data_IF_319831377149
#
_entry.id   IF_319831377149
#
_cell.length_a   1.000
_cell.length_b   1.000
_cell.length_c   1.000
_cell.angle_alpha   90.00
_cell.angle_beta   90.00
_cell.angle_gamma   90.00
#
_symmetry.space_group_name_H-M   'P 1'
#
loop_
_entity.id
_entity.type
_entity.pdbx_description
1 polymer ?
#
# COMPACT_ATOMS: atom_id res chain seq x y z
N UNK A 1 9.43 1.15 -0.26
CA UNK A 1 8.98 0.83 0.96
C UNK A 1 7.08 0.93 0.35
N UNK A 2 6.54 -0.73 0.15
CA UNK A 2 5.22 -0.64 0.22
C UNK A 2 4.52 -0.71 1.38
N UNK A 3 3.66 0.40 1.48
CA UNK A 3 2.90 0.35 2.47
C UNK A 3 1.77 0.18 1.75
N UNK A 4 1.08 -1.12 2.83
CA UNK A 4 0.15 -2.37 2.75
C UNK A 4 -1.16 -1.04 3.04
N UNK A 5 -2.22 -0.99 2.30
CA UNK A 5 -3.29 -0.57 2.65
C UNK A 5 -4.36 -1.23 2.98
N UNK A 6 -4.81 -1.44 4.40
CA UNK A 6 -6.46 -2.41 4.75
C UNK A 6 -6.99 -1.60 5.34
N UNK A 7 -8.37 -1.06 4.61
CA UNK A 7 -9.36 -0.59 5.34
C UNK A 7 -9.96 -2.06 6.62
N UNK A 8 -9.56 -1.81 7.48
CA UNK A 8 -10.55 -3.02 8.66
C UNK A 8 -11.89 -3.12 8.74
N UNK A 9 -11.81 -4.13 8.01
CA UNK A 9 -13.40 -4.66 8.30
C UNK A 9 -13.97 -4.99 9.70
N UNK A 10 -14.51 -4.97 10.47
CA UNK A 10 -14.84 -5.62 11.84
C UNK A 10 -14.28 -6.54 12.23
N UNK A 11 -13.36 -6.59 12.92
CA UNK A 11 -12.81 -7.91 13.63
C UNK A 11 -13.20 -8.93 13.59
N UNK A 12 -12.59 -10.02 13.67
CA UNK A 12 -13.45 -11.10 13.76
C UNK A 12 -13.73 -11.51 15.42
N UNK A 13 -14.70 -12.07 15.85
CA UNK A 13 -15.78 -11.75 16.61
C UNK A 13 -15.18 -13.17 17.49
N UNK A 14 -14.95 -12.90 19.16
CA UNK A 14 -14.48 -14.11 19.94
C UNK A 14 -15.55 -14.84 20.01
N UNK A 15 -16.06 -16.43 20.46
CA UNK A 15 -16.49 -17.18 20.93
C UNK A 15 -18.05 -16.90 21.89
N UNK A 16 -17.75 -15.85 22.23
CA UNK A 16 -18.68 -15.11 23.53
C UNK A 16 -19.95 -13.87 22.57
N UNK A 17 -19.50 -13.67 21.50
CA UNK A 17 -20.29 -12.68 20.91
C UNK A 17 -21.32 -13.52 19.92
N UNK A 18 -20.97 -14.83 19.33
CA UNK A 18 -22.01 -15.51 18.59
C UNK A 18 -23.56 -15.67 18.61
N UNK A 19 -23.36 -15.95 20.33
CA UNK A 19 -24.88 -15.89 20.90
C UNK A 19 -25.17 -14.70 20.88
N UNK A 20 -24.76 -13.34 21.09
CA UNK A 20 -25.81 -12.23 20.82
C UNK A 20 -26.08 -11.73 19.41
N UNK A 21 -24.94 -12.27 18.29
CA UNK A 21 -25.81 -12.14 16.84
C UNK A 21 -26.59 -13.05 16.16
N UNK A 22 -27.13 -14.38 17.08
CA UNK A 22 -28.30 -15.14 17.27
C UNK A 22 -29.61 -14.97 17.71
N UNK A 23 -29.36 -13.85 18.45
CA UNK A 23 -30.28 -13.34 19.37
C UNK A 23 -30.99 -12.36 18.84
N UNK A 24 -29.96 -11.38 17.94
CA UNK A 24 -30.47 -10.10 17.05
C UNK A 24 -31.00 -10.55 15.83
N UNK A 25 -30.61 -11.81 15.47
CA UNK A 25 -31.10 -12.20 14.23
C UNK A 25 -32.78 -13.02 14.30
N UNK A 26 -32.95 -13.31 15.52
CA UNK A 26 -34.03 -13.54 16.03
C UNK A 26 -34.93 -12.66 16.03
N UNK A 27 -34.69 -11.33 16.48
CA UNK A 27 -35.41 -9.84 16.28
C UNK A 27 -36.07 -10.04 15.15
N UNK A 28 -35.43 -9.97 14.05
CA UNK A 28 -35.59 -9.40 12.66
C UNK A 28 -36.25 -10.24 11.69
N UNK A 29 -36.75 -11.25 12.33
CA UNK A 29 -37.81 -11.97 11.39
C UNK A 29 -39.67 -11.77 11.92
N UNK A 30 -39.63 -10.40 12.60
CA UNK A 30 -40.94 -10.00 13.06
C UNK A 30 -41.86 -9.18 11.42
N UNK A 31 -42.18 -9.53 10.36
CA UNK A 31 -43.00 -8.57 9.53
C UNK A 31 -43.79 -7.73 10.45
N UNK A 32 -44.14 -6.77 9.99
CA UNK A 32 -45.35 -6.02 10.13
C UNK A 32 -45.88 -5.82 8.40
N UNK A 33 -47.21 -6.83 8.69
CA UNK A 33 -48.44 -6.64 7.54
C UNK A 33 -48.57 -5.26 7.48
N UNK A 34 -49.01 -4.24 6.12
CA UNK A 34 -50.21 -3.76 6.36
C UNK A 34 -49.83 -2.73 4.33
N UNK A 35 -50.39 -3.46 3.46
CA UNK A 35 -50.75 -3.13 2.11
C UNK A 35 -51.38 -2.27 2.75
N UNK A 36 -51.30 -1.08 1.82
CA UNK A 36 -52.09 -0.16 1.26
C UNK A 36 -51.57 0.15 -0.12
N UNK A 37 -52.67 -0.39 -1.03
CA UNK A 37 -52.81 0.17 -2.66
C UNK A 37 -53.66 1.45 -2.65
N UNK A 38 -52.48 2.29 -3.91
CA UNK A 38 -52.93 3.70 -4.42
C UNK A 38 -53.16 3.05 -6.25
N UNK A 39 -54.58 3.43 -6.09
CA UNK A 39 -54.94 3.72 -7.38
C UNK A 39 -54.90 4.01 -8.77
N UNK A 40 -54.74 4.20 -9.45
CA UNK A 40 -54.13 5.11 -10.88
C UNK A 40 -54.68 6.53 -10.97
N UNK A 41 -54.32 7.34 -12.11
CA UNK A 41 -54.57 7.99 -12.91
C UNK A 41 -53.58 8.04 -13.95
N UNK A 42 -54.31 7.16 -15.27
CA UNK A 42 -53.68 8.03 -16.49
C UNK A 42 -53.95 9.19 -16.85
N UNK A 43 -53.71 9.70 -17.60
CA UNK A 43 -53.13 11.24 -18.80
C UNK A 43 -53.31 10.29 -20.07
N UNK A 44 -54.15 11.13 -20.55
CA UNK A 44 -54.43 10.74 -22.18
C UNK A 44 -53.14 11.39 -23.28
N UNK A 45 -53.17 10.60 -24.33
CA UNK A 45 -52.34 10.66 -25.51
C UNK A 45 -52.40 12.34 -26.28
N UNK A 46 -51.81 12.94 -26.60
CA UNK A 46 -51.79 13.71 -27.92
C UNK A 46 -50.28 13.44 -28.97
N UNK A 47 -50.48 13.10 -29.98
CA UNK A 47 -49.80 12.68 -31.05
C UNK A 47 -49.74 14.25 -31.86
N UNK A 48 -47.81 14.79 -32.01
CA UNK A 48 -47.55 15.81 -32.60
C UNK A 48 -46.71 15.19 -33.71
N UNK A 49 -47.03 15.41 -35.22
CA UNK A 49 -47.02 15.03 -36.34
C UNK A 49 -45.65 15.65 -36.51
N UNK A 50 -44.59 14.61 -37.30
CA UNK A 50 -43.21 15.01 -38.02
C UNK A 50 -43.52 15.91 -39.11
N UNK A 51 -42.57 17.02 -39.14
CA UNK A 51 -41.82 17.65 -40.29
C UNK A 51 -40.61 17.72 -39.80
N UNK A 52 -39.83 16.87 -40.87
CA UNK A 52 -38.00 17.20 -41.24
C UNK A 52 -38.17 18.55 -41.72
N UNK A 53 -37.06 18.98 -40.85
CA UNK A 53 -36.00 20.21 -41.46
C UNK A 53 -34.59 19.91 -41.46
N UNK A 54 -34.23 19.44 -42.27
CA UNK A 54 -32.60 19.39 -42.70
C UNK A 54 -31.78 20.36 -42.88
N UNK A 55 -31.16 20.79 -41.75
CA UNK A 55 -30.01 21.65 -41.59
C UNK A 55 -28.54 21.00 -41.13
N UNK A 56 -27.85 20.66 -41.77
CA UNK A 56 -26.56 20.53 -41.37
C UNK A 56 -25.71 21.28 -40.84
N UNK A 57 -26.23 21.28 -39.55
CA UNK A 57 -25.03 22.49 -38.44
C UNK A 57 -24.07 21.49 -37.57
N UNK A 58 -23.18 21.60 -37.84
CA UNK A 58 -21.44 20.55 -37.39
C UNK A 58 -21.64 21.39 -35.93
N UNK A 59 -22.16 20.61 -34.92
CA UNK A 59 -21.97 20.72 -33.63
C UNK A 59 -21.12 21.41 -32.79
N UNK A 60 -21.21 22.89 -32.15
CA UNK A 60 -19.66 23.42 -31.58
C UNK A 60 -19.93 23.00 -30.35
N UNK A 61 -18.26 22.29 -30.18
CA UNK A 61 -18.35 22.20 -28.68
C UNK A 61 -18.61 22.97 -27.87
N UNK A 62 -19.53 22.32 -26.65
CA UNK A 62 -19.92 22.89 -25.22
C UNK A 62 -19.38 24.41 -24.92
N UNK A 63 -19.36 25.73 -24.59
CA UNK A 63 -18.49 26.49 -23.78
C UNK A 63 -17.66 25.89 -22.73
N UNK A 64 -16.92 26.40 -22.61
CA UNK A 64 -16.22 25.94 -21.30
C UNK A 64 -16.66 26.15 -20.25
N UNK A 65 -16.49 25.63 -18.94
CA UNK A 65 -17.53 26.02 -17.64
C UNK A 65 -16.92 27.41 -17.39
N UNK A 66 -17.75 27.93 -16.94
CA UNK A 66 -17.40 29.39 -16.43
C UNK A 66 -16.22 28.80 -14.97
N UNK A 67 -15.25 29.79 -14.98
CA UNK A 67 -14.30 29.74 -14.23
C UNK A 67 -15.23 29.26 -12.58
N UNK A 68 -14.75 28.25 -11.66
CA UNK A 68 -14.98 28.33 -10.28
C UNK A 68 -14.98 29.97 -9.21
N UNK A 69 -16.40 29.95 -9.05
CA UNK A 69 -16.86 31.18 -8.16
C UNK A 69 -15.44 31.33 -6.69
N UNK A 70 -14.83 32.45 -6.89
CA UNK A 70 -13.92 32.23 -5.38
C UNK A 70 -14.62 32.20 -4.25
N UNK A 71 -14.44 31.16 -3.66
CA UNK A 71 -15.16 31.37 -2.14
C UNK A 71 -14.21 31.88 -1.35
N UNK A 72 -14.63 32.81 -1.20
CA UNK A 72 -14.12 33.81 0.00
C UNK A 72 -14.59 33.34 1.60
N UNK A 73 -14.34 32.77 2.33
CA UNK A 73 -14.65 32.20 3.53
C UNK A 73 -13.04 32.88 4.44
N UNK A 74 -13.32 33.65 5.01
CA UNK A 74 -12.13 34.97 5.68
C UNK A 74 -11.45 35.12 5.41
N UNK A 75 -9.94 35.62 5.46
CA UNK A 75 -9.32 36.72 4.72
C UNK A 75 -7.75 35.18 4.16
N UNK A 76 -8.23 33.94 4.79
CA UNK A 76 -7.90 33.18 3.78
C UNK A 76 -7.29 33.36 2.00
N UNK A 77 -7.01 33.60 1.65
CA UNK A 77 -6.47 33.17 0.35
C UNK A 77 -6.94 31.66 -0.22
N UNK A 78 -6.78 31.12 -1.30
CA UNK A 78 -7.37 29.73 -1.51
C UNK A 78 -5.69 28.94 -1.70
N UNK A 79 -4.72 29.79 -2.38
CA UNK A 79 -3.44 29.52 -2.60
C UNK A 79 -2.82 29.17 -0.91
N UNK A 80 -3.62 29.98 0.00
CA UNK A 80 -2.70 29.83 1.24
C UNK A 80 -3.64 28.36 2.12
N UNK A 81 -4.34 27.72 1.77
CA UNK A 81 -5.62 26.76 2.55
C UNK A 81 -4.60 25.44 2.02
N UNK A 82 -4.84 24.32 2.67
CA UNK A 82 -4.25 22.97 2.94
C UNK A 82 -5.19 22.45 2.01
N UNK A 83 -5.87 21.96 2.54
CA UNK A 83 -7.35 21.82 1.83
C UNK A 83 -8.57 22.94 0.60
N UNK A 84 -8.30 22.06 -0.08
CA UNK A 84 -8.24 23.20 -1.36
C UNK A 84 -10.00 22.92 -2.14
N UNK A 85 -10.31 21.77 -1.41
CA UNK A 85 -12.02 21.53 -2.27
C UNK A 85 -13.01 20.95 -0.80
N UNK A 86 -12.14 21.31 0.64
CA UNK A 86 -13.57 21.24 1.83
C UNK A 86 -14.66 21.00 1.00
N UNK A 87 -15.10 22.52 0.69
CA UNK A 87 -16.02 22.52 0.26
C UNK A 87 -17.02 22.08 -1.21
N UNK A 88 -16.18 21.02 -1.42
CA UNK A 88 -17.12 20.15 -2.52
C UNK A 88 -17.32 20.99 -3.69
N UNK A 89 -16.61 21.91 -4.29
CA UNK A 89 -16.34 22.64 -5.63
C UNK A 89 -16.13 21.88 -6.72
N UNK A 90 -14.84 21.07 -6.66
CA UNK A 90 -14.09 20.32 -7.69
C UNK A 90 -14.52 18.91 -6.79
N UNK A 91 -13.66 18.69 -8.50
CA UNK A 91 -14.12 16.69 -8.54
C UNK A 91 -13.23 16.09 -7.48
N UNK A 92 -13.22 15.61 -6.02
CA UNK A 92 -12.93 14.90 -5.51
C UNK A 92 -11.83 14.02 -5.28
N UNK A 93 -11.75 13.25 -6.55
CA UNK A 93 -10.79 12.29 -7.00
C UNK A 93 -9.68 12.46 -7.78
N UNK A 94 -9.03 11.27 -8.08
CA UNK A 94 -6.86 11.51 -8.57
C UNK A 94 -7.47 12.83 -9.69
N UNK A 95 -7.86 12.87 -10.54
CA UNK A 95 -7.91 13.84 -11.56
C UNK A 95 -8.19 15.56 -11.07
N UNK A 96 -9.36 15.68 -10.38
CA UNK A 96 -8.87 16.56 -9.43
C UNK A 96 -8.11 17.35 -8.63
N UNK A 97 -7.62 16.01 -7.92
CA UNK A 97 -6.64 16.32 -6.57
C UNK A 97 -5.12 16.78 -7.27
N UNK A 98 -5.07 15.89 -8.55
CA UNK A 98 -3.75 16.30 -8.85
C UNK A 98 -3.48 17.51 -9.88
N UNK A 99 -4.99 17.79 -10.09
CA UNK A 99 -5.21 19.50 -10.21
C UNK A 99 -5.05 20.67 -9.87
N UNK A 100 -5.18 20.16 -8.17
CA UNK A 100 -5.16 20.96 -7.25
C UNK A 100 -3.45 21.15 -6.41
N UNK A 101 -2.52 20.07 -6.94
CA UNK A 101 -1.25 19.72 -6.56
C UNK A 101 -1.34 19.11 -5.89
N UNK A 102 -1.77 18.03 -5.26
CA UNK A 102 -1.85 16.73 -4.81
C UNK A 102 -0.62 16.09 -5.85
N UNK A 103 -0.28 15.29 -4.70
CA UNK A 103 0.99 13.67 -5.23
C UNK A 103 1.84 14.40 -6.17
N UNK A 104 2.04 15.69 -6.24
CA UNK A 104 3.34 16.42 -7.03
C UNK A 104 4.51 16.49 -6.90
N UNK A 105 4.50 16.59 -5.11
CA UNK A 105 6.63 16.47 -5.02
C UNK A 105 6.30 15.37 -3.79
N UNK A 106 4.89 14.26 -3.33
CA UNK A 106 4.91 13.39 -3.01
C UNK A 106 6.37 12.52 -2.69
N UNK A 107 7.22 11.99 -4.43
CA UNK A 107 8.42 11.14 -4.62
C UNK A 107 9.28 11.98 -3.72
N UNK A 108 9.73 12.96 -4.33
CA UNK A 108 10.69 13.91 -4.02
C UNK A 108 10.69 14.04 -1.90
N UNK A 109 9.85 14.06 -1.48
CA UNK A 109 9.63 14.63 0.23
C UNK A 109 9.90 13.08 0.28
N UNK A 110 9.34 11.50 -0.42
CA UNK A 110 9.96 10.52 0.19
C UNK A 110 11.14 9.79 0.53
N UNK A 111 12.01 10.75 -0.68
CA UNK A 111 13.12 10.60 -1.37
C UNK A 111 14.34 10.74 -0.41
N UNK A 112 13.52 11.99 -0.02
CA UNK A 112 14.82 12.59 1.39
C UNK A 112 14.42 12.02 2.77
N UNK A 113 13.78 10.96 3.01
CA UNK A 113 13.80 9.77 4.13
C UNK A 113 13.27 9.92 5.31
N UNK A 114 12.93 9.38 6.50
CA UNK A 114 11.73 9.96 7.51
C UNK A 114 12.87 10.78 8.31
N UNK A 115 14.01 10.71 8.73
CA UNK A 115 14.44 11.97 9.83
C UNK A 115 14.50 13.58 8.99
N UNK A 116 14.41 13.64 7.63
CA UNK A 116 14.00 14.82 7.41
C UNK A 116 12.36 15.06 7.60
N UNK A 117 11.76 14.08 6.71
CA UNK A 117 10.43 14.31 6.86
C UNK A 117 9.69 14.77 8.34
N UNK A 118 10.49 14.05 9.20
CA UNK A 118 10.21 14.14 11.02
C UNK A 118 10.56 15.61 11.39
N UNK A 119 11.84 15.91 10.62
CA UNK A 119 12.43 17.48 10.81
C UNK A 119 11.27 18.32 10.18
N UNK A 120 10.86 18.65 9.38
CA UNK A 120 9.97 19.17 8.66
C UNK A 120 8.60 19.62 9.39
N UNK A 121 8.03 18.36 9.59
CA UNK A 121 6.67 17.85 10.38
C UNK A 121 7.45 18.99 11.83
N UNK A 122 8.42 18.84 12.33
CA UNK A 122 8.38 20.08 13.79
C UNK A 122 8.89 21.41 13.50
N UNK A 123 9.42 21.68 12.25
CA UNK A 123 9.35 23.10 11.94
C UNK A 123 8.11 23.64 11.62
N UNK A 124 7.46 22.93 10.81
CA UNK A 124 5.85 23.47 10.02
C UNK A 124 5.23 24.10 11.35
N UNK A 125 5.64 23.09 12.89
CA UNK A 125 4.65 23.76 14.01
C UNK A 125 3.41 23.07 13.64
N UNK A 126 2.64 22.23 13.05
CA UNK A 126 1.74 21.55 12.84
C UNK A 126 1.08 20.84 14.38
N UNK A 127 0.01 20.96 14.92
CA UNK A 127 -0.27 20.49 15.57
C UNK A 127 -1.63 19.61 15.24
N UNK A 128 -1.71 18.44 16.45
CA UNK A 128 -2.94 17.39 16.35
C UNK A 128 -4.49 18.04 15.96
N UNK A 129 -5.23 17.59 15.22
CA UNK A 129 -6.27 18.52 15.08
C UNK A 129 -7.70 17.33 16.03
N UNK A 130 -7.45 16.58 16.70
CA UNK A 130 -8.12 15.74 17.80
C UNK A 130 -8.56 16.74 19.16
N UNK A 131 -9.09 17.52 19.19
CA UNK A 131 -8.87 18.57 20.73
C UNK A 131 -7.50 18.85 21.59
N UNK A 132 -6.57 17.95 21.54
CA UNK A 132 -5.86 18.02 22.78
C UNK A 132 -4.65 18.94 22.08
N UNK A 133 -4.18 19.30 20.63
CA UNK A 133 -3.11 20.25 20.28
C UNK A 133 -1.68 19.71 20.00
N UNK A 134 -1.58 18.50 19.98
CA UNK A 134 -0.16 18.28 20.15
C UNK A 134 0.91 18.05 19.07
N UNK A 135 1.74 18.93 19.54
CA UNK A 135 3.19 19.15 18.19
C UNK A 135 2.71 17.55 17.29
N UNK A 136 2.53 17.36 16.12
CA UNK A 136 2.31 16.46 15.31
C UNK A 136 4.04 16.04 14.99
N UNK A 137 4.92 17.05 14.59
CA UNK A 137 5.98 16.51 14.05
C UNK A 137 7.34 16.03 15.47
N UNK A 138 6.66 16.32 16.91
CA UNK A 138 7.03 16.02 17.89
C UNK A 138 6.84 14.40 18.10
N UNK A 139 4.95 13.77 17.70
CA UNK A 139 4.63 12.88 18.11
C UNK A 139 5.64 11.89 17.35
N UNK A 140 5.34 12.33 16.42
CA UNK A 140 6.46 11.74 14.95
C UNK A 140 8.21 11.09 15.76
N UNK A 141 8.76 12.00 16.15
CA UNK A 141 9.65 11.52 16.72
C UNK A 141 9.99 10.65 17.78
N UNK A 142 9.13 10.08 18.39
CA UNK A 142 8.74 9.18 19.33
C UNK A 142 9.08 7.86 18.78
N UNK A 143 8.47 7.56 17.47
CA UNK A 143 8.52 6.41 17.19
C UNK A 143 10.16 5.59 16.92
N UNK A 144 10.81 4.90 17.22
CA UNK A 144 11.53 4.11 17.20
C UNK A 144 12.64 4.25 15.69
N UNK A 145 13.46 4.67 15.84
CA UNK A 145 14.41 4.77 14.84
C UNK A 145 15.05 3.79 14.20
N UNK A 146 15.36 2.92 15.04
CA UNK A 146 16.01 1.29 14.94
C UNK A 146 14.72 0.39 15.43
N UNK A 147 14.51 -0.32 14.03
CA UNK A 147 13.04 -1.82 14.65
C UNK A 147 14.03 -2.06 15.44
N UNK A 148 12.72 -3.23 16.35
CA UNK A 148 13.18 -4.68 17.14
C UNK A 148 12.75 -5.53 16.34
N UNK A 149 12.38 -5.50 15.30
CA UNK A 149 11.68 -6.74 14.80
C UNK A 149 9.89 -6.81 14.22
N UNK A 150 9.39 -5.82 15.58
CA UNK A 150 8.15 -5.73 15.28
C UNK A 150 7.83 -4.61 13.80
N UNK A 151 6.67 -4.76 13.39
CA UNK A 151 6.21 -4.29 12.50
C UNK A 151 5.48 -3.17 12.72
N UNK A 152 5.62 -1.84 12.51
CA UNK A 152 5.14 -0.47 13.04
C UNK A 152 4.01 -0.16 12.25
N UNK A 153 2.94 0.45 12.80
CA UNK A 153 1.60 0.81 11.79
C UNK A 153 1.59 2.29 11.87
N UNK A 154 1.08 2.77 11.04
CA UNK A 154 0.29 3.68 11.33
C UNK A 154 -1.20 3.65 11.34
N UNK A 155 -1.82 4.32 12.14
CA UNK A 155 -3.11 4.18 12.27
C UNK A 155 -4.07 5.56 12.49
N UNK A 156 -4.98 5.95 11.34
CA UNK A 156 -5.34 6.91 11.24
C UNK A 156 -6.41 7.02 11.96
N UNK A 157 -7.12 7.81 13.08
CA UNK A 157 -8.12 7.65 13.42
C UNK A 157 -9.07 8.28 13.07
N UNK A 158 -10.46 8.27 11.84
CA UNK A 158 -11.56 8.96 11.32
C UNK A 158 -12.46 8.78 12.11
N UNK A 159 -12.54 8.85 13.23
CA UNK A 159 -14.00 8.04 13.78
C UNK A 159 -14.33 9.58 14.57
N UNK A 160 -14.79 10.53 14.17
CA UNK A 160 -15.27 11.70 14.29
C UNK A 160 -16.51 11.87 14.99
N UNK A 161 -16.31 11.25 16.38
CA UNK A 161 -17.27 11.08 17.55
C UNK A 161 -17.90 12.35 17.99
N UNK A 162 -17.22 13.47 18.05
CA UNK A 162 -17.48 14.58 18.98
C UNK A 162 -18.45 15.46 18.27
N UNK A 163 -19.65 15.35 19.03
CA UNK A 163 -21.00 16.25 18.51
C UNK A 163 -20.61 17.43 17.89
N UNK A 164 -21.06 17.94 17.02
CA UNK A 164 -20.84 19.10 16.26
C UNK A 164 -19.52 19.23 15.62
N UNK A 165 -18.43 18.29 15.56
CA UNK A 165 -17.34 17.97 14.71
C UNK A 165 -17.73 17.45 13.01
N UNK A 166 -16.96 17.99 12.19
CA UNK A 166 -17.48 17.45 10.70
C UNK A 166 -16.18 17.30 9.92
N UNK A 167 -15.08 18.14 10.25
CA UNK A 167 -13.58 18.46 9.80
C UNK A 167 -13.30 17.04 8.96
N UNK A 168 -13.26 15.49 9.64
CA UNK A 168 -12.78 14.78 9.70
C UNK A 168 -13.65 13.94 7.95
N UNK A 169 -14.64 13.68 8.50
CA UNK A 169 -15.82 13.55 7.33
C UNK A 169 -15.89 14.63 6.06
N UNK A 170 -15.32 15.66 5.88
CA UNK A 170 -15.56 16.42 4.94
C UNK A 170 -14.17 16.22 4.32
N UNK A 171 -13.09 16.17 4.69
CA UNK A 171 -11.66 15.98 4.21
C UNK A 171 -12.28 14.33 3.65
N UNK A 172 -12.49 13.37 4.08
CA UNK A 172 -12.42 12.53 3.58
C UNK A 172 -13.71 12.33 2.23
N UNK A 173 -14.80 12.92 2.25
CA UNK A 173 -15.98 13.19 1.17
C UNK A 173 -15.59 14.48 0.04
N UNK A 174 -14.48 15.17 0.38
CA UNK A 174 -14.40 16.12 -0.74
C UNK A 174 -12.71 16.36 -0.91
N UNK A 175 -11.63 15.80 -0.29
CA UNK A 175 -10.53 15.24 -0.58
C UNK A 175 -9.90 14.53 0.04
N UNK A 176 -10.02 13.13 -0.44
CA UNK A 176 -9.80 11.97 0.18
C UNK A 176 -7.96 11.82 -0.47
N UNK A 177 -7.95 12.06 -1.57
CA UNK A 177 -6.26 11.70 -1.57
C UNK A 177 -5.52 12.53 -1.21
N UNK A 178 -5.59 13.98 -0.12
CA UNK A 178 -4.99 14.31 0.49
C UNK A 178 -4.60 13.73 2.08
N UNK A 179 -5.73 12.74 2.08
CA UNK A 179 -5.50 12.20 3.19
C UNK A 179 -4.57 10.85 3.13
N UNK A 180 -4.90 10.06 1.85
CA UNK A 180 -3.93 8.86 1.77
C UNK A 180 -2.68 9.37 1.12
N UNK A 181 -2.16 10.70 0.58
CA UNK A 181 -1.13 11.27 0.50
C UNK A 181 -0.54 11.51 2.16
N UNK A 182 -1.00 11.96 2.62
CA UNK A 182 -0.49 12.53 3.90
C UNK A 182 -0.30 11.27 4.72
N UNK A 183 -0.97 9.69 4.59
CA UNK A 183 -0.65 8.83 5.02
C UNK A 183 0.31 7.90 4.52
N UNK A 184 0.86 8.19 3.02
CA UNK A 184 2.21 8.07 2.93
C UNK A 184 3.17 8.40 3.32
N UNK A 185 3.32 9.73 3.14
CA UNK A 185 4.68 10.80 3.67
C UNK A 185 4.35 10.32 5.36
N UNK A 186 3.61 10.14 6.12
CA UNK A 186 3.12 9.51 7.83
C UNK A 186 3.57 8.53 7.95
N UNK A 187 3.64 7.76 6.81
CA UNK A 187 3.80 6.51 7.15
C UNK A 187 5.52 6.10 6.79
N UNK A 188 5.84 7.03 5.92
CA UNK A 188 7.87 6.90 6.04
C UNK A 188 8.07 7.60 6.64
N UNK A 189 7.81 8.60 7.21
CA UNK A 189 8.08 9.44 8.25
C UNK A 189 8.43 9.01 9.44
N UNK A 190 7.68 8.21 10.07
CA UNK A 190 7.52 7.39 11.06
C UNK A 190 7.70 5.85 10.91
N UNK A 191 8.45 5.35 9.93
CA UNK A 191 8.82 3.76 9.66
C UNK A 191 7.75 2.89 9.89
N UNK A 192 6.39 3.11 9.35
CA UNK A 192 5.49 2.19 9.32
C UNK A 192 5.60 1.45 8.13
N UNK A 193 5.10 0.13 8.31
CA UNK A 193 4.90 -0.89 7.07
C UNK A 193 3.72 -1.13 6.38
N UNK A 194 2.41 -0.44 7.11
CA UNK A 194 1.44 -0.21 6.33
C UNK A 194 0.36 0.99 7.34
N UNK A 195 -0.35 1.78 6.55
CA UNK A 195 -1.64 2.59 7.23
C UNK A 195 -3.00 1.84 7.23
N UNK A 196 -3.44 2.03 8.21
CA UNK A 196 -4.80 1.46 8.57
C UNK A 196 -5.71 2.93 8.72
N UNK A 197 -6.79 3.19 8.42
CA UNK A 197 -8.02 4.41 8.61
C UNK A 197 -9.25 3.68 9.33
N UNK A 198 -9.34 4.31 10.25
CA UNK A 198 -10.16 3.73 11.15
C UNK A 198 -11.64 4.81 10.84
N UNK A 199 -12.74 4.33 10.08
CA UNK A 199 -13.52 4.80 9.85
C UNK A 199 -15.02 4.80 11.17
N UNK A 200 -15.78 5.65 11.30
CA UNK A 200 -17.22 5.22 12.14
C UNK A 200 -17.85 4.82 11.31
N UNK A 201 -18.59 3.74 11.76
CA UNK A 201 -19.54 3.09 10.84
C UNK A 201 -20.67 3.28 9.89
N UNK A 202 -21.08 4.99 9.87
CA UNK A 202 -21.70 5.69 10.00
C UNK A 202 -21.49 6.28 8.53
N UNK A 203 -20.04 6.45 8.59
CA UNK A 203 -19.57 7.28 7.30
C UNK A 203 -19.41 6.59 6.13
N UNK A 204 -20.31 5.81 5.83
CA UNK A 204 -20.60 4.91 4.55
C UNK A 204 -20.01 5.48 3.35
N UNK A 205 -20.82 7.29 3.15
CA UNK A 205 -20.10 7.49 1.70
C UNK A 205 -18.82 8.33 1.41
N UNK A 206 -18.25 8.15 3.00
CA UNK A 206 -17.10 8.59 3.39
C UNK A 206 -15.98 7.69 2.44
N UNK A 207 -16.02 6.82 3.22
CA UNK A 207 -15.68 5.51 3.31
C UNK A 207 -15.41 4.97 1.88
N UNK A 208 -16.65 5.11 1.30
CA UNK A 208 -16.52 4.89 -0.28
C UNK A 208 -15.60 5.16 -1.01
N UNK A 209 -16.30 6.88 -0.84
CA UNK A 209 -14.78 7.80 -1.55
C UNK A 209 -13.51 7.52 -1.38
N UNK A 210 -13.10 7.18 -0.17
CA UNK A 210 -11.81 7.19 0.24
C UNK A 210 -11.57 5.54 -0.07
N UNK A 211 -12.58 4.61 -0.24
CA UNK A 211 -11.74 3.02 -0.75
C UNK A 211 -11.49 3.68 -2.11
N UNK A 212 -12.72 4.37 -3.31
CA UNK A 212 -12.66 4.97 -4.43
C UNK A 212 -10.95 5.64 -4.67
N UNK A 213 -10.90 6.47 -4.06
CA UNK A 213 -9.12 7.76 -4.32
C UNK A 213 -8.27 6.43 -3.75
N UNK A 214 -8.19 5.56 -2.74
CA UNK A 214 -7.45 4.31 -2.72
C UNK A 214 -6.94 3.03 -4.06
N UNK A 215 -8.05 3.05 -4.82
CA UNK A 215 -7.83 2.12 -6.07
C UNK A 215 -7.55 3.03 -6.91
N UNK A 216 -7.83 4.58 -7.50
CA UNK A 216 -7.12 5.22 -8.33
C UNK A 216 -5.69 5.32 -7.55
N UNK A 217 -5.77 5.27 -6.39
CA UNK A 217 -3.76 5.64 -6.43
C UNK A 217 -2.98 4.89 -6.72
N UNK A 218 -3.98 3.57 -6.46
CA UNK A 218 -2.72 2.31 -6.70
C UNK A 218 -2.92 2.22 -7.86
N UNK A 219 -4.26 2.20 -8.74
CA UNK A 219 -4.16 2.46 -10.26
C UNK A 219 -3.15 3.28 -10.91
N UNK A 220 -2.94 4.27 -10.25
CA UNK A 220 -1.93 5.01 -11.50
C UNK A 220 -0.91 5.30 -10.83
N UNK A 221 -0.40 3.93 -9.88
CA UNK A 221 1.16 3.74 -9.43
C UNK A 221 1.53 4.60 -8.54
N UNK A 222 0.27 5.42 -7.88
CA UNK A 222 1.43 6.75 -6.74
C UNK A 222 1.37 5.67 -5.52
N UNK A 223 0.94 4.30 -5.23
CA UNK A 223 0.89 3.47 -4.03
C UNK A 223 1.62 2.17 -4.41
N UNK A 224 2.03 1.70 -5.76
CA UNK A 224 2.35 0.49 -5.86
C UNK A 224 3.26 0.56 -7.09
N UNK A 225 4.19 -0.86 -7.13
CA UNK A 225 4.87 -0.65 -8.51
C UNK A 225 4.52 -1.31 -9.66
N UNK A 226 3.65 -1.39 -9.71
CA UNK A 226 2.73 -1.75 -11.16
C UNK A 226 1.38 -0.60 -11.18
N UNK A 227 1.36 0.18 -12.80
CA UNK A 227 0.48 0.69 -12.73
C UNK A 227 -0.94 0.71 -12.58
N UNK A 228 -1.43 -0.68 -12.73
CA UNK A 228 -2.67 -1.53 -12.24
C UNK A 228 -2.88 -2.41 -11.24
N UNK A 229 -2.40 -2.45 -10.22
CA UNK A 229 -2.47 -3.45 -9.32
C UNK A 229 -3.61 -4.41 -9.56
N UNK A 230 -3.99 -5.69 -10.26
CA UNK A 230 -5.20 -6.77 -10.73
C UNK A 230 -5.37 -8.18 -10.32
N UNK A 231 -6.00 -8.74 -9.80
CA UNK A 231 -5.95 -10.18 -10.05
C UNK A 231 -6.92 -10.63 -11.53
N UNK A 232 -6.31 -11.71 -12.11
CA UNK A 232 -6.50 -12.01 -13.41
C UNK A 232 -6.35 -13.53 -13.44
N UNK A 233 -7.48 -13.78 -14.12
CA UNK A 233 -7.08 -15.69 -14.72
C UNK A 233 -6.56 -15.28 -16.41
N UNK A 234 -5.74 -16.42 -16.49
CA UNK A 234 -5.12 -16.10 -17.79
C UNK A 234 -4.61 -17.78 -17.74
N UNK A 235 -4.00 -18.30 -19.05
CA UNK A 235 -3.35 -19.39 -19.63
C UNK A 235 -2.29 -19.86 -18.86
N UNK A 236 -2.15 -21.00 -18.49
CA UNK A 236 -0.71 -21.58 -17.83
C UNK A 236 0.23 -21.03 -19.08
N UNK A 237 1.66 -20.87 -18.61
CA UNK A 237 2.64 -20.35 -19.61
C UNK A 237 2.39 -19.11 -20.19
N UNK A 238 2.06 -18.34 -19.46
CA UNK A 238 2.07 -16.75 -20.44
C UNK A 238 3.15 -16.13 -20.19
N UNK A 239 4.24 -15.05 -20.77
CA UNK A 239 5.36 -14.46 -20.47
C UNK A 239 5.08 -13.51 -19.05
N UNK A 240 5.98 -13.71 -18.30
CA UNK A 240 5.92 -13.09 -17.10
C UNK A 240 5.52 -11.57 -17.06
N UNK A 241 6.30 -11.33 -18.17
CA UNK A 241 6.65 -9.62 -18.61
C UNK A 241 5.17 -9.61 -19.42
N UNK A 242 4.37 -10.32 -20.43
CA UNK A 242 3.11 -9.97 -21.00
C UNK A 242 2.39 -9.85 -19.60
N UNK A 243 2.48 -10.70 -18.41
CA UNK A 243 1.61 -10.98 -17.46
C UNK A 243 1.32 -9.34 -16.87
N UNK A 244 2.47 -8.84 -16.58
CA UNK A 244 2.80 -7.62 -16.51
C UNK A 244 2.39 -6.40 -16.92
N UNK A 245 2.73 -5.93 -18.04
CA UNK A 245 2.94 -5.17 -19.08
C UNK A 245 1.03 -5.23 -19.56
N UNK A 246 0.53 -6.40 -19.57
CA UNK A 246 -0.61 -6.45 -20.64
C UNK A 246 -1.82 -6.19 -19.85
N UNK A 247 -1.79 -7.08 -17.90
CA UNK A 247 -3.06 -7.12 -16.98
C UNK A 247 -2.86 -5.33 -16.07
N UNK A 248 -1.33 -5.49 -15.69
CA UNK A 248 -0.86 -4.50 -14.90
C UNK A 248 -0.49 -3.47 -15.46
N UNK A 249 -0.53 -2.87 -16.80
CA UNK A 249 -0.40 -1.16 -17.48
C UNK A 249 1.11 -1.69 -17.10
N UNK A 250 1.66 -2.55 -17.05
CA UNK A 250 3.43 -2.62 -16.76
C UNK A 250 3.64 -1.92 -15.24
N UNK A 251 5.22 -2.07 -15.66
CA UNK A 251 5.80 -1.58 -14.10
C UNK A 251 6.38 0.18 -14.27
N UNK A 252 6.12 0.65 -12.87
CA UNK A 252 5.58 2.13 -12.72
C UNK A 252 6.88 2.56 -13.51
N UNK A 253 7.18 3.29 -14.38
CA UNK A 253 8.03 4.17 -14.86
C UNK A 253 8.91 3.29 -16.12
N UNK A 254 7.58 1.73 -16.58
CA UNK A 254 8.37 1.52 -17.45
C UNK A 254 8.94 0.05 -16.95
N UNK A 255 9.20 -1.05 -18.30
CA UNK A 255 10.22 -1.77 -17.67
C UNK A 255 11.28 -2.11 -17.42
N UNK A 256 11.89 -0.89 -17.72
CA UNK A 256 13.39 -0.80 -17.77
C UNK A 256 13.37 -0.28 -16.24
N UNK A 257 12.72 0.37 -15.38
CA UNK A 257 12.38 0.46 -13.86
C UNK A 257 12.69 -0.57 -13.01
N UNK A 258 12.18 -1.75 -13.49
CA UNK A 258 11.97 -3.21 -13.03
C UNK A 258 13.19 -3.48 -11.78
N UNK A 259 13.34 -3.60 -10.93
CA UNK A 259 14.36 -4.31 -10.04
C UNK A 259 14.32 -6.05 -10.10
N UNK A 260 13.12 -6.31 -9.50
CA UNK A 260 13.23 -7.79 -9.09
C UNK A 260 11.48 -8.56 -9.41
N UNK A 261 11.24 -9.88 -9.35
CA UNK A 261 9.87 -10.31 -9.45
C UNK A 261 9.96 -11.39 -8.29
N UNK A 262 8.68 -11.85 -7.41
CA UNK A 262 8.47 -12.89 -6.64
C UNK A 262 7.57 -13.49 -7.44
N UNK A 263 7.58 -14.50 -8.33
CA UNK A 263 6.37 -15.01 -9.17
C UNK A 263 5.33 -15.73 -8.64
N UNK A 264 5.77 -16.13 -7.43
CA UNK A 264 4.53 -17.29 -7.02
C UNK A 264 4.79 -17.63 -5.25
N UNK A 265 4.47 -15.64 -4.93
CA UNK A 265 4.10 -15.37 -3.77
C UNK A 265 5.74 -15.54 -2.64
N UNK A 266 5.22 -15.39 -1.80
CA UNK A 266 6.66 -14.69 -0.50
C UNK A 266 7.44 -16.02 -0.45
N UNK A 267 6.77 -17.14 -0.78
CA UNK A 267 7.56 -18.58 -0.19
C UNK A 267 8.39 -19.30 -1.34
N UNK A 268 8.44 -18.29 -2.45
CA UNK A 268 9.81 -18.95 -4.08
C UNK A 268 10.59 -17.58 -3.65
N UNK A 269 11.98 -18.28 -4.41
CA UNK A 269 12.80 -17.12 -4.88
C UNK A 269 12.52 -15.80 -5.91
N UNK A 270 13.45 -14.98 -5.47
CA UNK A 270 12.58 -13.86 -6.29
C UNK A 270 13.49 -13.71 -7.71
N UNK A 271 13.41 -12.90 -8.46
CA UNK A 271 14.30 -13.33 -10.16
C UNK A 271 14.30 -11.84 -10.26
N UNK A 272 15.74 -11.60 -10.92
CA UNK A 272 16.22 -10.31 -11.53
C UNK A 272 15.39 -10.01 -12.56
N UNK A 273 15.48 -8.37 -13.47
CA UNK A 273 14.94 -8.41 -14.32
C UNK A 273 15.04 -9.16 -15.68
N UNK A 274 16.89 -9.57 -16.14
CA UNK A 274 16.69 -9.79 -16.77
C UNK A 274 16.58 -11.57 -17.09
N UNK A 275 15.87 -12.58 -15.89
CA UNK A 275 15.21 -13.59 -16.13
C UNK A 275 13.80 -13.45 -16.47
N UNK A 276 13.51 -12.00 -16.15
CA UNK A 276 12.03 -11.62 -15.92
C UNK A 276 11.69 -11.58 -17.64
N UNK A 277 12.40 -11.00 -18.34
CA UNK A 277 12.39 -10.47 -19.47
C UNK A 277 11.56 -11.73 -20.37
N UNK A 278 11.96 -13.54 -20.19
CA UNK A 278 12.07 -14.37 -20.68
C UNK A 278 11.26 -15.36 -19.93
N UNK A 279 10.77 -15.70 -19.11
CA UNK A 279 10.20 -16.50 -18.37
C UNK A 279 8.95 -16.71 -18.57
N UNK A 280 8.33 -17.89 -18.44
CA UNK A 280 7.03 -18.30 -18.55
C UNK A 280 6.48 -18.52 -16.99
N UNK A 281 5.14 -18.00 -17.43
CA UNK A 281 4.42 -18.40 -15.81
C UNK A 281 4.10 -20.22 -15.64
N UNK A 282 5.15 -20.91 -15.43
CA UNK A 282 4.46 -22.06 -15.13
C UNK A 282 5.29 -23.16 -14.37
N UNK A 283 5.10 -24.11 -14.17
CA UNK A 283 5.74 -24.99 -12.86
C UNK A 283 7.25 -25.42 -13.71
N UNK A 284 7.55 -25.56 -14.86
CA UNK A 284 8.86 -26.27 -15.49
C UNK A 284 9.63 -24.76 -15.84
N UNK A 285 9.00 -23.84 -15.91
CA UNK A 285 10.26 -22.97 -16.55
C UNK A 285 10.54 -21.82 -15.32
N UNK A 286 10.04 -22.16 -14.23
CA UNK A 286 10.29 -21.02 -13.00
C UNK A 286 10.54 -22.19 -12.15
N UNK A 287 10.93 -23.31 -12.29
CA UNK A 287 11.56 -24.60 -11.69
C UNK A 287 12.99 -24.21 -12.91
N UNK A 288 13.49 -24.14 -13.69
CA UNK A 288 14.51 -24.13 -14.46
C UNK A 288 15.21 -22.84 -13.99
N UNK A 289 14.40 -22.01 -13.71
CA UNK A 289 15.06 -20.44 -13.30
C UNK A 289 15.57 -20.22 -11.47
N UNK A 290 15.40 -21.81 -11.20
CA UNK A 290 15.58 -21.71 -9.94
C UNK A 290 14.54 -20.88 -8.85
N UNK A 291 13.30 -20.44 -9.47
CA UNK A 291 11.71 -20.41 -8.82
C UNK A 291 11.04 -21.00 -8.47
N UNK A 292 9.50 -20.37 -8.28
CA UNK A 292 8.39 -21.56 -8.30
C UNK A 292 7.30 -20.62 -8.81
N UNK A 293 5.65 -21.22 -9.18
CA UNK A 293 4.95 -20.76 -9.32
C UNK A 293 4.36 -20.50 -8.49
N UNK A 294 4.29 -21.15 -7.10
CA UNK A 294 3.84 -21.51 -5.62
C UNK A 294 1.65 -21.20 -6.00
N UNK A 295 1.68 -19.75 -5.00
CA UNK A 295 0.39 -19.08 -5.50
C UNK A 295 0.14 -18.63 -6.42
N UNK A 296 0.99 -18.26 -7.59
CA UNK A 296 0.81 -17.35 -8.93
C UNK A 296 0.44 -15.53 -8.23
N UNK A 297 0.90 -15.51 -7.27
CA UNK A 297 0.94 -14.40 -6.64
C UNK A 297 2.26 -13.30 -6.90
N UNK A 298 1.78 -12.68 -7.98
CA UNK A 298 2.94 -11.82 -8.48
C UNK A 298 3.37 -10.63 -7.53
N UNK A 299 4.83 -10.80 -6.93
CA UNK A 299 4.89 -9.52 -6.69
C UNK A 299 5.97 -8.88 -7.25
N UNK A 300 5.68 -7.82 -7.64
CA UNK A 300 6.92 -6.60 -8.20
C UNK A 300 7.53 -5.97 -8.09
N UNK A 301 8.15 -5.52 -8.22
CA UNK A 301 9.73 -4.37 -7.11
C UNK A 301 10.22 -3.80 -8.16
N UNK A 302 10.35 -1.98 -8.22
CA UNK A 302 10.82 -1.80 -9.19
C UNK A 302 12.36 -1.27 -8.78
N UNK A 303 12.80 -0.61 -9.01
CA UNK A 303 14.15 0.48 -8.76
C UNK A 303 14.35 1.34 -7.54
N UNK A 304 13.18 1.49 -7.27
CA UNK A 304 13.20 2.27 -5.95
C UNK A 304 12.85 1.10 -4.43
N UNK A 305 12.90 -0.05 -4.69
CA UNK A 305 12.64 -0.95 -3.49
C UNK A 305 13.98 -1.11 -3.25
N UNK A 306 14.02 -1.30 -1.34
CA UNK A 306 15.27 -1.86 -0.77
C UNK A 306 15.14 -3.41 -0.68
N UNK A 307 15.58 -4.38 -1.53
CA UNK A 307 15.14 -5.56 -2.26
C UNK A 307 15.86 -6.01 -0.80
N UNK A 308 16.87 -6.04 -0.24
CA UNK A 308 17.50 -6.52 1.18
C UNK A 308 15.72 -6.36 2.56
N UNK A 309 15.63 -5.28 2.54
CA UNK A 309 14.72 -4.78 3.55
C UNK A 309 13.62 -5.53 3.11
N UNK A 310 13.44 -5.98 1.93
CA UNK A 310 11.85 -6.39 1.47
C UNK A 310 11.89 -8.07 1.75
N UNK A 311 13.46 -8.70 1.64
CA UNK A 311 13.20 -10.26 1.78
C UNK A 311 13.51 -10.00 3.41
N UNK A 312 14.38 -9.63 4.02
CA UNK A 312 14.68 -9.22 5.95
C UNK A 312 13.21 -9.39 6.81
N UNK A 313 12.39 -8.30 5.88
CA UNK A 313 10.86 -8.21 5.99
C UNK A 313 9.79 -9.73 5.90
N UNK A 314 10.35 -10.62 4.90
CA UNK A 314 9.71 -11.78 4.70
C UNK A 314 10.61 -13.06 5.66
N UNK A 315 11.93 -12.65 5.87
CA UNK A 315 12.25 -13.46 6.88
C UNK A 315 11.71 -13.41 8.38
N UNK A 316 11.11 -12.19 8.36
CA UNK A 316 10.57 -11.64 9.82
C UNK A 316 9.35 -12.50 10.39
N UNK A 317 8.34 -12.76 9.01
CA UNK A 317 7.16 -12.88 8.73
C UNK A 317 7.02 -14.60 8.92
N UNK A 318 7.81 -15.45 8.16
CA UNK A 318 8.36 -16.41 8.22
C UNK A 318 8.75 -16.88 9.91
N UNK A 319 9.79 -16.12 11.04
CA UNK A 319 9.72 -16.41 11.64
C UNK A 319 8.94 -16.51 13.13
N UNK A 320 7.76 -15.08 12.68
CA UNK A 320 6.61 -15.09 13.05
C UNK A 320 5.31 -16.35 12.88
N UNK A 321 5.33 -16.89 12.10
CA UNK A 321 4.32 -17.77 11.43
C UNK A 321 5.01 -19.18 11.90
N UNK A 322 6.26 -19.45 12.04
CA UNK A 322 6.81 -20.62 12.73
C UNK A 322 6.39 -21.29 14.19
N UNK A 323 5.71 -22.35 14.03
CA UNK A 323 4.63 -23.04 14.97
C UNK A 323 5.23 -23.37 16.09
N UNK A 324 6.49 -23.49 16.01
CA UNK A 324 8.17 -24.10 17.18
C UNK A 324 8.31 -25.62 17.03
N UNK A 325 7.63 -26.20 16.15
CA UNK A 325 7.93 -27.73 16.28
C UNK A 325 8.84 -28.45 16.31
N UNK A 326 9.10 -28.22 15.03
CA UNK A 326 10.81 -28.64 14.24
C UNK A 326 11.95 -27.60 14.85
N UNK A 327 12.89 -28.17 15.20
CA UNK A 327 14.30 -27.57 15.38
C UNK A 327 14.95 -26.97 14.61
N UNK A 328 14.84 -27.33 13.36
CA UNK A 328 14.78 -26.57 12.13
C UNK A 328 14.59 -25.13 11.68
N UNK A 329 12.88 -25.29 12.21
CA UNK A 329 12.41 -24.09 11.50
C UNK A 329 12.13 -23.11 12.38
N UNK A 330 12.19 -23.71 13.66
CA UNK A 330 12.18 -23.16 15.23
C UNK A 330 13.29 -22.06 15.81
N UNK A 331 14.16 -22.91 15.47
CA UNK A 331 15.58 -21.82 15.54
C UNK A 331 16.05 -21.32 14.31
N UNK A 332 16.36 -21.91 13.55
CA UNK A 332 16.59 -21.33 11.63
C UNK A 332 15.93 -20.20 10.95
N UNK A 333 14.48 -20.01 11.49
CA UNK A 333 14.27 -19.07 11.01
C UNK A 333 14.21 -17.79 11.86
N UNK A 334 14.83 -17.76 13.31
CA UNK A 334 14.87 -16.77 13.59
C UNK A 334 16.42 -16.46 13.78
N UNK A 335 17.38 -17.26 13.11
CA UNK A 335 18.71 -16.91 12.54
C UNK A 335 18.57 -15.99 11.26
N UNK A 336 17.68 -16.93 10.63
CA UNK A 336 18.01 -16.03 9.03
C UNK A 336 17.45 -14.52 9.45
N UNK A 337 16.29 -14.67 10.20
CA UNK A 337 15.87 -13.07 10.73
C UNK A 337 16.94 -12.23 11.15
N UNK A 338 17.41 -12.64 12.24
CA UNK A 338 18.57 -11.78 12.95
C UNK A 338 19.88 -11.23 11.89
N UNK A 339 20.15 -12.43 11.21
CA UNK A 339 21.83 -11.97 10.37
C UNK A 339 20.82 -11.09 8.75
N UNK A 340 20.02 -11.16 8.18
CA UNK A 340 19.28 -10.60 7.61
C UNK A 340 19.09 -8.70 7.61
N UNK A 341 18.64 -8.52 9.52
CA UNK A 341 18.54 -7.42 9.89
C UNK A 341 19.35 -6.86 9.80
N UNK A 342 21.09 -7.35 10.42
CA UNK A 342 22.14 -6.61 10.22
C UNK A 342 22.73 -6.79 8.71
N UNK A 343 22.25 -7.46 7.89
CA UNK A 343 22.94 -7.16 6.88
C UNK A 343 22.18 -5.90 5.91
N UNK A 344 20.87 -5.84 6.18
CA UNK A 344 19.89 -4.66 5.76
C UNK A 344 20.60 -3.37 5.93
N UNK A 345 21.49 -3.09 7.99
CA UNK A 345 22.45 -2.36 7.91
C UNK A 345 23.20 -2.19 7.64
N UNK A 346 24.16 -2.93 6.94
CA UNK A 346 25.64 -3.61 6.74
C UNK A 346 26.44 -3.66 8.15
N UNK A 347 25.94 -4.16 9.00
CA UNK A 347 26.18 -4.02 10.47
C UNK A 347 26.47 -6.06 10.41
N UNK A 348 27.49 -6.49 9.20
CA UNK A 348 27.38 -7.75 9.20
C UNK A 348 28.75 -8.16 8.54
N UNK A 349 29.45 -9.33 8.82
CA UNK A 349 30.89 -9.74 7.61
C UNK A 349 30.54 -10.17 6.62
N UNK A 350 31.53 -10.12 5.56
CA UNK A 350 31.18 -10.98 4.49
C UNK A 350 30.68 -12.06 4.26
N UNK A 351 32.13 -12.76 5.12
CA UNK A 351 31.88 -14.40 5.52
C UNK A 351 30.17 -14.96 6.30
N UNK A 352 29.36 -13.63 6.48
CA UNK A 352 27.80 -14.33 7.52
C UNK A 352 26.84 -14.41 6.24
N UNK A 353 27.22 -13.95 5.08
CA UNK A 353 26.44 -14.25 3.62
C UNK A 353 26.73 -15.62 3.23
N UNK A 354 27.64 -16.19 3.30
CA UNK A 354 28.13 -17.62 3.08
C UNK A 354 27.56 -18.13 4.35
N UNK A 355 27.72 -17.90 5.84
CA UNK A 355 27.00 -18.62 6.64
C UNK A 355 25.31 -18.77 6.41
N UNK A 356 25.05 -17.73 6.13
CA UNK A 356 23.62 -17.33 5.93
C UNK A 356 22.79 -18.36 5.04
N UNK A 357 23.33 -18.34 3.81
CA UNK A 357 23.59 -19.52 2.61
C UNK A 357 23.39 -20.98 3.11
N UNK A 358 23.98 -21.43 4.36
CA UNK A 358 24.07 -22.73 4.83
C UNK A 358 23.03 -22.66 5.56
N UNK A 359 23.10 -22.00 6.35
CA UNK A 359 21.71 -21.48 7.48
C UNK A 359 20.17 -22.27 6.82
N UNK A 360 20.19 -21.62 5.57
CA UNK A 360 18.94 -22.08 4.56
C UNK A 360 19.25 -23.60 3.83
N UNK A 361 20.54 -24.27 3.98
CA UNK A 361 20.00 -24.83 3.75
C UNK A 361 19.97 -26.33 4.77
N UNK A 362 20.05 -25.99 6.16
CA UNK A 362 19.91 -26.38 7.28
C UNK A 362 18.23 -26.73 7.08
N UNK A 363 17.62 -26.09 7.05
CA UNK A 363 16.67 -25.52 6.89
C UNK A 363 15.34 -26.44 5.86
N UNK A 364 15.80 -25.78 4.99
CA UNK A 364 15.54 -26.87 3.50
C UNK A 364 15.54 -28.37 4.07
N UNK A 365 14.12 -28.47 3.41
CA UNK A 365 14.10 -30.00 3.43
C UNK A 365 14.45 -30.83 5.04
N UNK A 366 14.52 -30.31 5.63
CA UNK A 366 14.50 -30.56 7.40
C UNK A 366 13.58 -30.49 7.89
N UNK A 367 12.48 -29.66 7.30
CA UNK A 367 11.44 -29.40 8.37
C UNK A 367 10.15 -30.11 8.11
N UNK A 368 9.32 -29.98 8.89
CA UNK A 368 8.11 -31.64 9.05
C UNK A 368 6.89 -30.79 7.73
N UNK A 369 7.15 -29.15 7.51
CA UNK A 369 6.37 -29.10 6.60
C UNK A 369 7.10 -27.67 5.68
N UNK A 370 6.60 -27.41 4.82
CA UNK A 370 6.58 -26.16 3.90
C UNK A 370 6.89 -25.08 4.44
N UNK A 371 7.29 -24.77 5.38
CA UNK A 371 6.92 -23.31 5.75
C UNK A 371 8.15 -23.24 6.11
N UNK A 372 9.58 -24.10 6.49
CA UNK A 372 10.75 -24.13 6.64
C UNK A 372 11.70 -23.63 4.94
N UNK A 373 11.47 -24.28 3.95
CA UNK A 373 12.02 -24.43 2.43
C UNK A 373 10.92 -23.03 2.70
N UNK A 374 10.02 -22.48 2.40
CA UNK A 374 9.26 -21.06 2.45
C UNK A 374 10.24 -19.99 3.16
N UNK A 375 10.83 -20.24 4.05
CA UNK A 375 11.20 -19.46 5.18
C UNK A 375 12.57 -19.45 4.41
N UNK A 376 13.42 -20.08 3.69
CA UNK A 376 14.74 -20.61 3.31
C UNK A 376 15.06 -20.16 1.47
N UNK A 377 14.08 -20.51 0.70
CA UNK A 377 14.05 -19.80 -0.69
C UNK A 377 14.21 -18.54 -1.11
N UNK A 378 13.23 -17.33 -0.25
CA UNK A 378 13.37 -16.14 -0.41
C UNK A 378 15.29 -15.38 -0.06
N UNK A 379 15.83 -16.42 0.85
CA UNK A 379 17.00 -15.60 1.36
C UNK A 379 18.10 -15.88 0.05
N UNK A 380 17.58 -17.56 -0.13
CA UNK A 380 18.64 -17.74 -1.11
C UNK A 380 18.64 -17.16 -2.73
N UNK A 381 17.35 -16.77 -2.77
CA UNK A 381 17.39 -16.14 -4.30
C UNK A 381 18.01 -14.78 -4.28
N UNK A 382 17.75 -13.91 -2.57
CA UNK A 382 18.23 -13.00 -2.61
C UNK A 382 20.08 -12.69 -2.64
N UNK A 383 20.79 -14.28 -2.14
CA UNK A 383 21.93 -14.24 -2.18
C UNK A 383 22.70 -14.59 -3.52
N UNK A 384 21.49 -15.57 -4.46
CA UNK A 384 22.08 -15.78 -5.73
C UNK A 384 21.78 -14.36 -6.38
N UNK A 385 20.94 -13.71 -6.74
CA UNK A 385 20.93 -12.84 -7.69
C UNK A 385 21.64 -11.26 -6.90
N UNK A 386 21.73 -11.07 -5.73
CA UNK A 386 21.83 -9.52 -5.13
C UNK A 386 22.90 -9.48 -4.01
N UNK A 387 23.96 -10.87 -4.07
CA UNK A 387 25.05 -10.73 -3.52
C UNK A 387 26.15 -9.55 -3.24
N UNK A 388 26.36 -9.10 -4.57
CA UNK A 388 27.08 -7.88 -4.78
C UNK A 388 26.23 -6.56 -3.83
N UNK A 389 25.29 -6.81 -3.56
CA UNK A 389 24.46 -5.09 -3.33
C UNK A 389 24.85 -6.08 -1.47
N UNK A 390 24.49 -7.04 -1.06
CA UNK A 390 25.08 -7.41 0.64
C UNK A 390 26.01 -6.86 0.24
N UNK A 391 27.43 -7.12 -0.11
CA UNK A 391 28.56 -6.46 0.05
C UNK A 391 29.10 -5.83 0.27
N UNK A 392 28.20 -5.01 -0.78
CA UNK A 392 28.21 -3.06 -1.55
C UNK A 392 27.91 -2.35 0.28
N UNK A 393 26.61 -2.63 0.67
CA UNK A 393 26.42 -2.40 1.87
C UNK A 393 27.49 -2.54 3.43
N UNK A 394 28.06 -3.81 3.40
CA UNK A 394 28.42 -4.41 4.51
C UNK A 394 30.25 -3.04 4.38
N UNK A 395 30.66 -2.64 2.85
CA UNK A 395 31.80 -2.17 3.07
C UNK A 395 31.75 -0.64 2.95
N UNK A 396 30.19 -0.02 2.60
CA UNK A 396 29.96 1.23 2.91
C UNK A 396 29.63 1.70 4.37
N UNK A 397 29.13 0.35 5.43
CA UNK A 397 29.35 0.68 6.45
C UNK A 397 30.55 0.78 7.30
N UNK A 398 31.48 -0.14 7.18
CA UNK A 398 32.64 -0.38 7.36
C UNK A 398 33.52 1.12 7.77
N UNK A 399 33.53 1.40 5.99
CA UNK A 399 34.47 3.05 5.07
C UNK A 399 33.74 3.68 6.62
N UNK A 400 32.44 4.34 6.46
CA UNK A 400 31.76 5.12 7.23
C UNK A 400 31.97 5.15 8.89
N UNK A 401 32.49 3.94 9.33
CA UNK A 401 32.78 4.06 10.61
C UNK A 401 34.41 4.15 11.23
N UNK A 402 34.95 3.98 10.17
CA UNK A 402 36.57 4.19 9.74
C UNK A 402 36.57 5.64 9.44
N UNK A 403 35.84 6.49 8.85
CA UNK A 403 35.63 8.06 8.99
C UNK A 403 35.41 8.48 10.25
N UNK A 404 34.25 7.77 10.62
CA UNK A 404 34.25 8.58 12.10
C UNK A 404 35.21 8.24 12.98
N UNK A 405 35.78 7.32 13.17
CA UNK A 405 36.82 7.16 13.64
C UNK A 405 38.16 8.13 13.46
N UNK A 406 38.06 7.92 12.41
CA UNK A 406 39.70 9.16 11.94
C UNK A 406 39.37 10.49 12.19
N UNK A 407 37.73 10.79 12.44
CA UNK A 407 37.33 12.30 12.77
C UNK A 407 36.81 12.77 14.42
N UNK A 408 37.07 11.64 15.31
CA UNK A 408 37.17 11.95 16.53
C UNK A 408 38.21 11.70 17.05
#
# INVERSE_FOLDING_TARGET
MALRWALLRSAEISPGRKAALEYLHSLSKAQPTSSISCAGLHPAGRSFSTQAATTSSTPQPPPPPPPPEKTHFGDLKDEDRIFTNLYGLHDPFLKGAMKRGDWYRTKDLVIKGADWIVNEMKKSGLRGRGGAGFPSGLKWSFMPKVSDGRPSYLVVNADESEPGTCKDREIMRHDPHKLLEGCLIAGVGMRASAAYIYIRGEYVNERLNLEKARQEAYASGLLGHVNKPCTVEEEMSIPLKELIEKHCGGVRGGWDNLLAVIPGGSSVPLLPKHICDDVLMDYDALKAVQSGLGTAAVMVMDKSTDVVDAIARLSYFYKHESCGQCTPCREGTGWLWMIMERLKVGNAKLEEIDMLQEVTKQIEGHTICALGDAAAWPVQGLIRHFRPELERRIRDRADSELLMAASA
#
